data_IF_834687856948
#
_entry.id   IF_834687856948
#
_cell.length_a   1.000
_cell.length_b   1.000
_cell.length_c   1.000
_cell.angle_alpha   90.00
_cell.angle_beta   90.00
_cell.angle_gamma   90.00
#
_symmetry.space_group_name_H-M   'P 1'
#
loop_
_entity.id
_entity.type
_entity.pdbx_description
1 polymer ?
#
# COMPACT_ATOMS: atom_id res chain seq x y z
N UNK A 1 4.07 -18.12 2.59
CA UNK A 1 4.56 -17.20 1.81
C UNK A 1 4.06 -16.63 0.89
N UNK A 2 3.49 -15.54 0.48
CA UNK A 2 2.53 -14.69 -0.58
C UNK A 2 3.50 -14.01 -1.20
N UNK A 3 3.13 -14.17 -2.95
CA UNK A 3 3.98 -13.31 -3.46
C UNK A 3 3.09 -11.75 -3.50
N UNK A 4 3.53 -10.94 -3.49
CA UNK A 4 3.05 -9.72 -3.57
C UNK A 4 4.00 -8.69 -4.34
N UNK A 5 3.28 -8.57 -5.87
CA UNK A 5 4.04 -7.77 -7.17
C UNK A 5 5.88 -7.87 -7.42
N UNK A 6 5.78 -9.50 -7.09
CA UNK A 6 7.02 -9.98 -7.03
C UNK A 6 7.93 -9.84 -5.70
N UNK A 7 7.17 -9.57 -4.46
CA UNK A 7 7.86 -9.62 -3.52
C UNK A 7 7.20 -10.08 -2.40
N UNK A 8 7.94 -11.31 -1.90
CA UNK A 8 7.69 -12.23 -0.76
C UNK A 8 7.26 -11.84 0.72
N UNK A 9 6.31 -12.00 0.77
CA UNK A 9 5.68 -11.47 2.33
C UNK A 9 5.59 -12.62 3.21
N UNK A 10 5.82 -12.87 4.28
CA UNK A 10 5.04 -13.51 5.53
C UNK A 10 3.94 -12.83 5.76
N UNK A 11 2.81 -13.36 5.51
CA UNK A 11 1.81 -12.85 6.41
C UNK A 11 1.20 -13.77 7.68
N UNK A 12 1.28 -13.40 8.84
CA UNK A 12 1.10 -13.35 10.15
C UNK A 12 -0.56 -14.02 10.21
N UNK A 13 -1.02 -15.06 10.90
CA UNK A 13 -2.14 -15.43 11.06
C UNK A 13 -3.36 -15.46 9.93
N UNK A 14 -2.83 -16.09 9.08
CA UNK A 14 -3.75 -16.58 7.84
C UNK A 14 -4.24 -17.78 8.00
N UNK A 15 -5.61 -17.93 8.51
CA UNK A 15 -6.53 -19.03 8.99
C UNK A 15 -6.51 -20.02 7.45
N UNK A 16 -6.58 -19.59 6.45
CA UNK A 16 -6.37 -20.29 5.44
C UNK A 16 -4.95 -20.70 4.54
N UNK A 17 -5.11 -22.15 4.58
CA UNK A 17 -3.90 -22.24 3.85
C UNK A 17 -3.68 -22.41 2.17
N UNK A 18 -3.49 -21.59 1.62
CA UNK A 18 -3.61 -21.66 0.32
C UNK A 18 -2.48 -22.69 -0.62
N UNK A 19 -3.05 -23.48 -1.45
CA UNK A 19 -1.85 -24.51 -2.30
C UNK A 19 -1.65 -23.30 -3.11
N UNK A 20 -0.12 -24.00 -3.12
CA UNK A 20 0.83 -23.40 -4.21
C UNK A 20 0.04 -22.77 -5.43
N UNK A 21 0.79 -21.64 -6.06
CA UNK A 21 -0.05 -20.97 -7.37
C UNK A 21 -1.23 -20.86 -7.06
N UNK A 22 -1.96 -20.57 -6.10
CA UNK A 22 -3.33 -19.87 -5.77
C UNK A 22 -3.28 -18.36 -6.17
N UNK A 23 -3.81 -18.31 -6.50
CA UNK A 23 -4.18 -16.13 -6.52
C UNK A 23 -5.24 -16.46 -5.72
N UNK A 24 -4.44 -15.33 -4.71
CA UNK A 24 -5.39 -14.02 -3.75
C UNK A 24 -5.56 -13.18 -4.09
N UNK A 25 -6.43 -12.54 -3.46
CA UNK A 25 -6.40 -11.18 -3.21
C UNK A 25 -6.00 -10.37 -1.74
N UNK A 26 -5.14 -9.69 -1.65
CA UNK A 26 -4.26 -8.98 -0.91
C UNK A 26 -4.98 -7.97 -0.38
N UNK A 27 -5.98 -8.07 0.93
CA UNK A 27 -6.33 -6.76 1.21
C UNK A 27 -5.34 -6.35 2.18
N UNK A 28 -5.76 -4.73 2.52
CA UNK A 28 -5.18 -3.38 3.03
C UNK A 28 -6.29 -2.97 3.69
N UNK A 29 -6.24 -1.95 5.29
CA UNK A 29 -6.79 -0.48 5.03
C UNK A 29 -5.98 0.38 4.61
N UNK A 30 -6.71 1.65 4.07
CA UNK A 30 -5.60 2.66 3.43
C UNK A 30 -5.17 2.97 4.22
N UNK A 31 -5.98 3.71 5.84
CA UNK A 31 -4.77 4.19 6.71
C UNK A 31 -3.76 3.83 7.03
N UNK A 32 -3.88 1.82 7.34
CA UNK A 32 -2.25 1.31 7.36
C UNK A 32 -1.23 1.22 5.77
N UNK A 33 -2.03 1.87 4.74
CA UNK A 33 -0.77 2.25 3.42
C UNK A 33 -0.04 3.57 3.59
N UNK A 34 1.45 3.67 3.89
CA UNK A 34 2.20 4.83 4.32
C UNK A 34 3.04 4.82 2.70
N UNK A 35 3.08 6.55 3.00
CA UNK A 35 3.61 7.37 1.58
C UNK A 35 4.56 7.74 2.25
N UNK A 36 5.79 7.08 1.46
CA UNK A 36 7.13 8.09 1.83
C UNK A 36 7.37 9.06 0.15
N UNK A 37 8.36 9.85 0.32
CA UNK A 37 8.70 10.42 -0.56
C UNK A 37 10.07 9.99 -1.15
N UNK A 38 10.04 9.86 -2.31
CA UNK A 38 11.09 9.11 -3.08
C UNK A 38 13.09 8.85 -2.78
N UNK A 39 13.03 10.27 -2.22
CA UNK A 39 14.37 9.98 -1.42
C UNK A 39 14.43 9.40 -0.22
N UNK A 40 13.02 9.11 0.33
CA UNK A 40 13.20 8.58 1.63
C UNK A 40 13.29 7.02 1.77
N UNK A 41 13.70 6.65 2.81
CA UNK A 41 13.82 5.20 2.82
C UNK A 41 12.50 4.90 3.36
N UNK A 42 11.92 3.88 2.39
CA UNK A 42 10.68 3.28 2.60
C UNK A 42 10.65 2.36 4.15
N UNK A 43 10.32 2.60 5.35
CA UNK A 43 10.37 1.85 6.47
C UNK A 43 9.13 0.81 6.28
N UNK A 44 8.85 0.45 5.72
CA UNK A 44 7.77 -0.81 5.58
C UNK A 44 8.33 -2.16 5.04
N UNK A 45 8.33 -3.44 5.90
CA UNK A 45 8.45 -4.22 5.27
C UNK A 45 7.74 -4.75 4.05
N UNK A 46 6.61 -4.27 3.37
CA UNK A 46 6.37 -4.21 1.63
C UNK A 46 6.22 -2.79 1.66
N UNK A 47 7.09 -2.75 0.39
CA UNK A 47 7.41 -1.26 -0.40
C UNK A 47 7.37 -1.83 -1.23
N UNK A 48 6.80 -0.37 -2.78
CA UNK A 48 6.33 -0.67 -3.98
C UNK A 48 6.65 0.80 -4.22
N UNK A 49 7.42 1.10 -5.66
CA UNK A 49 7.51 2.35 -5.99
C UNK A 49 6.24 2.78 -6.61
N UNK A 50 6.01 3.21 -6.78
CA UNK A 50 4.54 4.01 -7.29
C UNK A 50 4.84 5.76 -7.63
N UNK A 51 3.30 5.64 -8.65
CA UNK A 51 2.99 7.65 -9.21
C UNK A 51 1.47 7.49 -8.39
N UNK A 52 1.60 9.11 -7.64
CA UNK A 52 0.31 9.86 -7.12
C UNK A 52 -0.28 10.02 -8.51
N UNK A 53 -1.82 9.51 -8.80
CA UNK A 53 -2.82 9.76 -9.90
C UNK A 53 -3.57 10.54 -9.45
N UNK A 54 -4.16 10.84 -7.98
CA UNK A 54 -5.37 11.91 -7.57
C UNK A 54 -5.27 11.52 -6.20
N UNK A 55 -5.30 13.32 -6.11
CA UNK A 55 -5.58 13.82 -4.35
C UNK A 55 -7.03 14.57 -3.86
N UNK A 56 -7.24 14.13 -3.04
CA UNK A 56 -8.45 14.75 -2.18
C UNK A 56 -7.74 14.97 -0.89
N UNK A 57 -7.75 16.62 -0.27
CA UNK A 57 -7.53 16.73 1.03
C UNK A 57 -8.76 17.31 1.52
N UNK A 58 -8.89 16.97 2.62
CA UNK A 58 -10.22 16.32 3.72
C UNK A 58 -10.06 17.96 4.87
N UNK A 59 -8.72 18.49 5.17
CA UNK A 59 -8.38 19.07 6.27
C UNK A 59 -7.49 18.28 6.94
N UNK A 60 -7.87 17.43 8.26
CA UNK A 60 -7.01 16.61 8.72
C UNK A 60 -6.87 15.05 8.20
N UNK A 61 -7.21 15.02 6.93
CA UNK A 61 -7.10 13.72 6.24
C UNK A 61 -6.63 14.09 4.67
N UNK A 62 -5.99 13.59 4.02
CA UNK A 62 -6.04 13.60 2.45
C UNK A 62 -6.05 12.22 1.98
N UNK A 63 -6.47 11.59 1.14
CA UNK A 63 -6.40 10.23 0.26
C UNK A 63 -5.54 10.22 -1.62
N UNK A 64 -5.04 9.70 -1.28
CA UNK A 64 -4.35 9.91 -2.52
C UNK A 64 -4.86 8.30 -3.10
N UNK A 65 -4.58 8.00 -4.79
CA UNK A 65 -4.77 6.96 -5.59
C UNK A 65 -3.27 6.80 -5.69
N UNK A 66 -2.61 5.64 -5.96
CA UNK A 66 -1.41 5.56 -6.34
C UNK A 66 -1.36 4.44 -7.20
N UNK A 67 -0.44 4.58 -8.18
CA UNK A 67 -0.50 3.49 -9.68
C UNK A 67 0.56 2.66 -9.20
N UNK A 68 0.54 1.58 -8.97
CA UNK A 68 1.65 0.65 -8.77
C UNK A 68 1.45 -0.30 -9.65
N UNK A 69 2.75 0.07 -10.74
CA UNK A 69 2.12 -1.19 -11.66
C UNK A 69 1.50 -1.47 -12.29
N UNK A 70 0.48 -0.98 -12.34
CA UNK A 70 -0.91 -0.80 -13.07
C UNK A 70 -2.03 -1.43 -12.01
N UNK A 71 -1.76 -1.56 -10.65
CA UNK A 71 -2.47 -1.55 -9.89
C UNK A 71 -2.82 -0.39 -8.88
N UNK A 72 -4.52 0.16 -8.87
CA UNK A 72 -3.98 1.12 -7.98
C UNK A 72 -4.46 0.51 -6.46
N UNK A 73 -3.57 1.38 -5.92
CA UNK A 73 -4.14 1.61 -4.45
C UNK A 73 -4.57 2.91 -3.57
N UNK A 74 -5.57 2.66 -2.72
CA UNK A 74 -5.81 3.77 -1.56
C UNK A 74 -4.98 4.10 -0.87
N UNK A 75 -4.34 5.01 -0.49
CA UNK A 75 -3.92 5.19 0.84
C UNK A 75 -4.40 6.65 0.97
N UNK A 76 -4.86 6.71 2.92
CA UNK A 76 -5.01 7.54 3.50
C UNK A 76 -4.11 8.14 4.35
N UNK A 77 -3.81 9.06 4.60
CA UNK A 77 -2.19 10.09 5.21
C UNK A 77 -3.39 11.46 6.22
N UNK A 78 -2.97 10.84 7.64
CA UNK A 78 -3.43 11.72 8.63
C UNK A 78 -2.80 12.94 8.73
N UNK A 79 -3.25 14.18 9.10
CA UNK A 79 -2.30 15.37 9.38
C UNK A 79 -1.53 16.22 8.26
N UNK A 80 -1.94 16.07 7.06
CA UNK A 80 -0.91 15.90 5.99
C UNK A 80 -0.43 17.65 5.75
N UNK A 81 -0.72 18.72 6.60
CA UNK A 81 -0.27 20.03 6.34
C UNK A 81 0.73 19.79 7.41
N UNK A 82 1.17 18.60 8.65
CA UNK A 82 2.42 18.92 9.12
C UNK A 82 3.61 18.25 8.56
N UNK A 83 3.57 17.59 7.37
CA UNK A 83 4.34 16.74 6.80
C UNK A 83 4.64 17.18 4.86
N UNK A 84 3.43 18.28 4.55
CA UNK A 84 3.43 18.92 3.29
C UNK A 84 2.04 17.58 2.78
N UNK A 85 1.72 17.56 1.42
CA UNK A 85 0.60 16.65 0.39
C UNK A 85 1.75 16.60 -0.52
N UNK A 86 1.38 15.16 -1.13
CA UNK A 86 1.94 14.28 -2.16
C UNK A 86 1.70 14.92 -3.50
N UNK A 87 1.94 15.29 -4.70
CA UNK A 87 1.20 16.01 -5.98
C UNK A 87 1.06 15.07 -6.78
N UNK A 88 -0.33 15.28 -7.85
CA UNK A 88 -0.65 13.86 -8.60
C UNK A 88 0.62 14.11 -9.81
N UNK A 89 1.09 13.12 -10.00
CA UNK A 89 2.19 12.95 -11.32
C UNK A 89 3.52 12.72 -10.30
N UNK A 90 3.37 12.47 -8.99
CA UNK A 90 4.92 12.07 -7.84
C UNK A 90 5.15 11.05 -7.45
N UNK A 91 5.95 10.88 -7.90
CA UNK A 91 6.74 9.41 -7.57
C UNK A 91 6.82 8.99 -6.00
N UNK A 92 6.54 8.12 -5.60
CA UNK A 92 6.39 8.16 -4.26
C UNK A 92 7.19 6.95 -3.72
N UNK A 93 7.29 6.62 -2.80
CA UNK A 93 7.18 5.17 -2.11
C UNK A 93 6.32 4.71 -1.54
N UNK A 94 5.10 3.28 -1.54
CA UNK A 94 4.25 2.86 -1.09
C UNK A 94 4.54 2.04 -0.12
N UNK A 95 4.28 1.28 1.03
CA UNK A 95 4.02 0.47 1.85
C UNK A 95 3.11 0.19 2.78
N UNK A 96 3.36 -0.85 3.45
CA UNK A 96 2.43 -1.34 4.47
C UNK A 96 3.07 -2.83 5.14
N UNK A 97 2.23 -2.97 6.53
CA UNK A 97 3.21 -4.19 7.63
C UNK A 97 2.58 -5.15 7.10
N UNK A 98 3.36 -6.38 6.95
CA UNK A 98 2.60 -7.46 6.89
C UNK A 98 1.54 -8.17 7.79
N UNK A 99 1.47 -7.38 8.97
CA UNK A 99 0.33 -7.76 9.93
C UNK A 99 -0.61 -7.35 9.94
N UNK A 100 -0.92 -6.07 9.07
CA UNK A 100 -2.37 -5.40 8.42
C UNK A 100 -2.79 -5.96 7.34
N UNK A 101 -2.14 -6.79 6.61
CA UNK A 101 -2.55 -7.24 5.11
C UNK A 101 -3.24 -8.96 5.60
N UNK A 102 -4.49 -9.15 5.07
CA UNK A 102 -5.64 -9.95 4.61
C UNK A 102 -5.32 -10.79 3.76
N UNK A 103 -5.21 -11.78 3.00
CA UNK A 103 -5.65 -12.45 1.98
C UNK A 103 -6.78 -12.86 2.01
N UNK A 104 -7.21 -12.69 0.94
CA UNK A 104 -8.88 -13.45 0.69
C UNK A 104 -8.78 -14.19 -0.83
N UNK A 105 -9.48 -15.18 -0.51
CA UNK A 105 -9.44 -16.05 -1.59
C UNK A 105 -10.70 -15.70 -2.61
N UNK A 106 -9.83 -15.60 -3.99
CA UNK A 106 -11.28 -14.93 -4.80
C UNK A 106 -11.58 -16.15 -5.17
N UNK A 107 -12.89 -16.19 -5.42
CA UNK A 107 -13.87 -17.48 -6.17
C UNK A 107 -13.89 -17.63 -7.24
#
# INVERSE_FOLDING_TARGET
MIDVHGRMAQIPNTRCQYPEGTRVELVVRPETVKLFRSDSRCASPMCFTGRVTRVVYMGSVAEYDIDVDGTSLLAVVASPAEHGLFNVGEEVQVGFAVNVAHPLVVR
#
